data_IF_988678704429
#
_entry.id   IF_988678704429
#
_cell.length_a   1.000
_cell.length_b   1.000
_cell.length_c   1.000
_cell.angle_alpha   90.00
_cell.angle_beta   90.00
_cell.angle_gamma   90.00
#
_symmetry.space_group_name_H-M   'P 1'
#
loop_
_entity.id
_entity.type
_entity.pdbx_description
1 polymer ?
#
# COMPACT_ATOMS: atom_id res chain seq x y z
N UNK A 1 -19.10 0.03 -7.39
CA UNK A 1 -19.04 0.02 -6.11
C UNK A 1 -18.42 0.65 -5.42
N UNK A 2 -18.55 1.59 -4.53
CA UNK A 2 -17.08 2.69 -4.05
C UNK A 2 -17.79 2.29 -2.27
N UNK A 3 -16.83 1.64 -1.57
CA UNK A 3 -17.46 1.46 -0.26
C UNK A 3 -17.51 2.47 0.69
N UNK A 4 -16.77 3.63 0.34
CA UNK A 4 -16.32 5.29 0.86
C UNK A 4 -15.87 6.04 -0.21
N UNK A 5 -16.89 6.94 -0.61
CA UNK A 5 -16.80 8.05 -1.56
C UNK A 5 -15.64 8.57 -1.61
N UNK A 6 -15.55 9.75 0.16
CA UNK A 6 -14.21 10.60 0.57
C UNK A 6 -14.23 10.38 2.08
N UNK A 7 -13.01 10.28 2.66
CA UNK A 7 -13.08 10.39 3.87
C UNK A 7 -11.18 11.00 4.40
N UNK A 8 -11.98 11.69 5.47
CA UNK A 8 -10.03 12.52 6.06
C UNK A 8 -9.84 11.85 6.95
N UNK A 9 -8.14 11.47 7.54
CA UNK A 9 -7.59 11.28 8.88
C UNK A 9 -7.50 12.46 9.61
N UNK A 10 -7.83 12.20 10.68
CA UNK A 10 -7.61 13.38 11.54
C UNK A 10 -6.79 12.67 11.97
N UNK A 11 -5.24 13.30 12.30
CA UNK A 11 -4.21 12.55 13.29
C UNK A 11 -3.57 13.63 13.09
N UNK A 12 -2.29 13.97 14.25
CA UNK A 12 -1.53 14.65 14.20
C UNK A 12 0.23 14.13 13.59
N UNK A 13 -0.07 12.99 13.41
CA UNK A 13 0.57 12.15 11.90
C UNK A 13 0.59 11.88 10.73
N UNK A 14 -0.21 12.89 10.72
CA UNK A 14 -1.09 12.38 9.00
C UNK A 14 -1.15 14.62 8.47
N UNK A 15 -0.26 14.53 7.69
CA UNK A 15 -0.21 15.98 6.87
C UNK A 15 -0.57 15.79 5.31
N UNK A 16 -1.81 16.59 5.41
CA UNK A 16 -2.12 16.21 3.46
C UNK A 16 -2.06 17.73 2.76
N UNK A 17 -0.99 17.92 1.59
CA UNK A 17 -0.96 18.63 0.99
C UNK A 17 -1.74 18.79 -0.72
N UNK A 18 -1.98 19.80 -1.62
CA UNK A 18 -2.60 19.39 -2.78
C UNK A 18 -1.97 17.63 -3.56
N UNK A 19 -0.66 17.89 -3.46
CA UNK A 19 0.09 17.00 -4.10
C UNK A 19 0.03 15.55 -3.58
N UNK A 20 0.45 15.73 -2.28
CA UNK A 20 0.67 14.41 -1.37
C UNK A 20 -0.08 14.55 -0.07
N UNK A 21 0.08 13.20 0.54
CA UNK A 21 0.02 12.58 1.88
C UNK A 21 0.87 12.48 2.12
N UNK A 22 1.55 12.95 3.75
CA UNK A 22 2.43 12.38 4.25
C UNK A 22 2.12 11.91 5.54
N UNK A 23 2.62 10.45 5.74
CA UNK A 23 2.66 10.20 7.47
C UNK A 23 3.99 10.30 8.12
N UNK A 24 3.91 10.03 9.57
CA UNK A 24 4.78 9.77 10.08
C UNK A 24 4.49 8.09 10.70
N UNK A 25 5.19 7.22 10.66
CA UNK A 25 4.87 5.73 11.27
C UNK A 25 5.43 5.24 11.87
N UNK A 26 5.17 4.95 13.22
CA UNK A 26 6.34 3.42 14.31
C UNK A 26 6.37 2.56 13.65
N UNK A 27 7.34 2.03 13.20
CA UNK A 27 7.28 0.43 12.84
C UNK A 27 8.15 -0.59 14.16
N UNK A 28 7.02 -0.83 15.08
CA UNK A 28 7.81 -1.95 16.24
C UNK A 28 7.86 -2.89 15.25
N UNK A 29 9.50 -3.58 15.67
CA UNK A 29 9.52 -4.99 15.34
C UNK A 29 10.62 -5.47 16.69
N UNK A 30 11.15 -6.98 16.60
CA UNK A 30 11.80 -7.40 17.27
C UNK A 30 12.75 -8.21 16.72
N UNK A 31 14.58 -7.68 16.94
CA UNK A 31 15.62 -8.39 16.29
C UNK A 31 15.83 -9.25 17.60
N UNK A 32 16.04 -10.58 16.75
CA UNK A 32 15.84 -12.09 17.02
C UNK A 32 17.28 -12.78 16.98
N UNK A 33 18.30 -12.93 18.20
CA UNK A 33 19.47 -13.58 17.82
C UNK A 33 19.88 -14.46 18.62
N UNK A 34 19.97 -15.76 17.84
CA UNK A 34 20.82 -16.54 19.02
C UNK A 34 22.40 -16.45 19.31
N UNK A 35 22.58 -16.64 20.83
CA UNK A 35 23.73 -16.39 21.45
C UNK A 35 24.59 -17.52 20.82
N UNK A 36 25.94 -17.95 21.28
CA UNK A 36 26.33 -19.25 20.72
C UNK A 36 26.69 -20.11 21.95
N UNK A 37 25.96 -19.44 23.65
CA UNK A 37 25.91 -20.81 23.90
C UNK A 37 24.21 -21.14 23.95
N UNK A 38 23.49 -21.06 23.06
CA UNK A 38 22.32 -21.33 22.47
C UNK A 38 21.22 -20.48 23.46
N UNK A 39 21.17 -19.42 23.81
CA UNK A 39 20.72 -19.03 24.85
C UNK A 39 19.78 -17.82 23.25
N UNK A 40 18.53 -17.53 23.63
CA UNK A 40 18.26 -15.95 22.38
C UNK A 40 17.52 -14.96 23.07
N UNK A 41 18.35 -14.22 22.31
CA UNK A 41 18.34 -13.00 22.70
C UNK A 41 17.14 -12.17 21.77
N UNK A 42 16.33 -11.61 22.48
CA UNK A 42 15.23 -10.58 22.01
C UNK A 42 15.74 -9.09 22.09
N UNK A 43 15.28 -8.38 20.99
CA UNK A 43 16.05 -6.68 21.03
C UNK A 43 14.71 -6.12 20.39
N UNK A 44 13.58 -5.83 21.29
CA UNK A 44 12.34 -4.52 20.55
C UNK A 44 13.45 -3.52 20.39
N UNK A 45 12.55 -3.02 19.20
CA UNK A 45 13.32 -2.01 18.35
C UNK A 45 12.09 -1.16 17.29
N UNK A 46 11.73 0.01 17.76
CA UNK A 46 11.17 1.01 16.60
C UNK A 46 12.11 1.72 16.19
N UNK A 47 11.35 1.98 14.34
CA UNK A 47 11.69 2.63 13.56
C UNK A 47 10.77 3.56 12.89
N UNK A 48 11.29 4.74 12.79
CA UNK A 48 10.24 5.46 12.40
C UNK A 48 10.82 5.41 11.22
N UNK A 49 9.35 5.85 10.32
CA UNK A 49 9.21 6.03 8.56
C UNK A 49 8.62 6.83 8.54
N UNK A 50 8.39 7.90 7.73
CA UNK A 50 8.22 9.25 6.91
C UNK A 50 7.48 8.51 5.53
N UNK A 51 6.24 8.33 5.55
CA UNK A 51 5.87 8.25 3.98
C UNK A 51 5.27 9.16 3.37
N UNK A 52 5.82 9.07 2.00
CA UNK A 52 4.70 10.19 1.45
C UNK A 52 4.32 9.31 -0.03
N UNK A 53 2.74 9.86 -0.06
CA UNK A 53 2.00 9.15 -1.01
C UNK A 53 1.44 10.56 -1.91
N UNK A 54 1.89 10.15 -3.12
CA UNK A 54 0.99 10.64 -4.14
C UNK A 54 -0.51 10.74 -4.11
N UNK A 55 -1.11 11.53 -4.15
CA UNK A 55 -2.33 11.93 -4.38
C UNK A 55 -3.32 11.72 -5.78
N UNK A 56 -2.65 11.93 -6.54
CA UNK A 56 -2.95 11.81 -7.75
C UNK A 56 -3.31 10.57 -8.57
N UNK A 57 -4.52 10.03 -9.23
CA UNK A 57 -4.44 8.54 -9.74
C UNK A 57 -4.75 8.90 -11.07
N UNK A 58 -3.48 7.98 -11.49
CA UNK A 58 -3.93 8.23 -13.31
C UNK A 58 -4.62 6.95 -13.83
N UNK A 59 -4.95 7.12 -15.37
CA UNK A 59 -5.12 5.99 -15.85
C UNK A 59 -3.50 5.12 -16.02
N UNK A 60 -4.29 4.03 -15.83
CA UNK A 60 -2.68 2.79 -15.49
C UNK A 60 -3.14 1.81 -17.39
N UNK A 61 -2.17 2.22 -18.17
CA UNK A 61 -2.04 1.25 -18.90
C UNK A 61 -1.63 0.19 -18.71
N UNK A 62 -2.16 -1.43 -19.27
CA UNK A 62 -2.03 -2.72 -18.60
C UNK A 62 -1.76 -3.65 -20.29
N UNK A 63 -0.86 -4.21 -20.21
CA UNK A 63 -0.57 -5.02 -21.37
C UNK A 63 -0.47 -6.34 -20.66
N UNK A 64 -1.44 -7.46 -21.45
CA UNK A 64 -1.82 -8.51 -20.90
C UNK A 64 -0.81 -10.02 -22.17
N UNK A 65 0.03 -10.26 -21.79
CA UNK A 65 0.28 -11.13 -22.60
C UNK A 65 -0.62 -12.65 -22.43
N UNK A 66 -1.13 -12.68 -24.02
CA UNK A 66 -2.62 -13.52 -23.78
C UNK A 66 -3.87 -13.40 -23.43
N UNK A 67 -3.89 -11.55 -23.97
CA UNK A 67 -5.16 -10.79 -24.00
C UNK A 67 -6.53 -11.86 -24.73
N UNK A 68 -6.14 -12.46 -25.61
CA UNK A 68 -7.09 -12.97 -26.60
C UNK A 68 -7.35 -14.38 -25.33
N UNK A 69 -6.77 -15.01 -24.71
CA UNK A 69 -7.05 -16.23 -23.69
C UNK A 69 -8.34 -15.94 -22.24
N UNK A 70 -8.83 -17.14 -22.32
CA UNK A 70 -10.55 -16.81 -21.20
C UNK A 70 -10.14 -15.50 -20.44
N UNK A 71 -9.26 -15.34 -19.33
CA UNK A 71 -8.81 -14.23 -18.20
C UNK A 71 -8.60 -12.77 -19.26
N UNK A 72 -7.74 -12.61 -20.39
CA UNK A 72 -7.91 -11.51 -21.21
C UNK A 72 -8.74 -10.87 -21.29
N UNK A 73 -9.72 -11.82 -22.04
CA UNK A 73 -10.98 -11.56 -22.45
C UNK A 73 -11.89 -11.06 -21.06
N UNK A 74 -12.14 -11.95 -20.21
CA UNK A 74 -12.92 -11.81 -19.08
C UNK A 74 -12.60 -10.65 -18.72
N UNK A 75 -11.43 -9.88 -18.32
CA UNK A 75 -10.99 -8.89 -17.42
C UNK A 75 -11.18 -7.90 -18.28
N UNK A 76 -10.86 -7.86 -19.75
CA UNK A 76 -10.82 -7.24 -20.25
C UNK A 76 -12.72 -6.25 -21.17
N UNK A 77 -13.49 -7.46 -20.95
CA UNK A 77 -14.71 -7.58 -21.02
C UNK A 77 -15.99 -6.78 -19.02
N UNK A 78 -14.76 -7.46 -18.58
CA UNK A 78 -15.55 -6.93 -17.01
C UNK A 78 -15.01 -5.49 -16.81
N UNK A 79 -13.78 -4.99 -17.03
CA UNK A 79 -13.30 -3.53 -17.35
C UNK A 79 -14.67 -2.64 -17.94
N UNK A 80 -14.75 -3.35 -19.55
CA UNK A 80 -15.45 -2.66 -20.17
C UNK A 80 -17.19 -2.08 -19.37
N UNK A 81 -17.38 -3.49 -19.14
CA UNK A 81 -18.76 -3.38 -18.58
C UNK A 81 -18.88 -2.23 -17.20
N UNK A 82 -17.96 -2.58 -16.34
CA UNK A 82 -17.71 -1.41 -15.42
C UNK A 82 -17.65 -0.28 -15.78
N UNK A 83 -17.07 0.45 -16.76
CA UNK A 83 -16.57 1.60 -17.32
C UNK A 83 -17.75 2.59 -17.57
N UNK A 84 -18.84 3.05 -16.60
CA UNK A 84 -19.30 3.46 -16.63
C UNK A 84 -18.91 5.10 -15.93
#
# INVERSE_FOLDING_TARGET
MVLVKDFKVVSPNVEYSEDAITSNYDYQTTEVKMTADGAWELHPKTVAYKFKTDRRVPKLGVMLVGLGGNNGTTVTAGILANKQ
#
